data_IF_277180437345
#
_entry.id   IF_277180437345
#
_cell.length_a   1.000
_cell.length_b   1.000
_cell.length_c   1.000
_cell.angle_alpha   90.00
_cell.angle_beta   90.00
_cell.angle_gamma   90.00
#
_symmetry.space_group_name_H-M   'P 1'
#
loop_
_entity.id
_entity.type
_entity.pdbx_description
1 polymer ?
#
# COMPACT_ATOMS: atom_id res chain seq x y z
N UNK A 1 -43.59 -6.39 18.78
CA UNK A 1 -42.91 -7.39 19.51
C UNK A 1 -41.98 -7.92 18.06
N UNK A 2 -42.94 -8.65 17.03
CA UNK A 2 -42.31 -9.57 16.00
C UNK A 2 -41.66 -8.42 15.19
N UNK A 3 -41.66 -6.62 14.81
CA UNK A 3 -41.53 -5.96 13.93
C UNK A 3 -40.09 -5.32 14.60
N UNK A 4 -39.92 -5.52 15.99
CA UNK A 4 -38.26 -4.87 16.23
C UNK A 4 -37.27 -6.21 16.52
N UNK A 5 -38.18 -7.67 16.51
CA UNK A 5 -36.90 -8.63 16.41
C UNK A 5 -36.00 -8.49 14.73
N UNK A 6 -37.50 -8.03 13.99
CA UNK A 6 -36.46 -8.10 12.35
C UNK A 6 -35.90 -6.96 12.29
N UNK A 7 -35.50 -5.89 12.83
CA UNK A 7 -34.93 -4.46 13.19
C UNK A 7 -33.28 -5.44 13.46
N UNK A 8 -33.50 -5.42 14.79
CA UNK A 8 -32.17 -6.13 15.09
C UNK A 8 -31.28 -7.42 14.39
N UNK A 9 -32.26 -8.34 13.81
CA UNK A 9 -31.37 -9.09 13.27
C UNK A 9 -30.99 -8.89 12.03
N UNK A 10 -31.35 -7.44 10.80
CA UNK A 10 -30.89 -6.87 9.89
C UNK A 10 -29.18 -5.96 10.36
N UNK A 11 -29.71 -5.71 12.16
CA UNK A 11 -28.15 -4.60 12.39
C UNK A 11 -27.08 -5.51 12.39
N UNK A 12 -27.60 -6.86 13.21
CA UNK A 12 -26.46 -7.90 12.96
C UNK A 12 -26.07 -8.21 11.96
N UNK A 13 -26.80 -8.17 11.07
CA UNK A 13 -25.96 -8.57 9.44
C UNK A 13 -24.79 -7.76 8.88
N UNK A 14 -25.12 -6.29 8.86
CA UNK A 14 -24.67 -5.29 8.35
C UNK A 14 -23.42 -4.94 9.39
N UNK A 15 -22.84 -5.76 10.62
CA UNK A 15 -21.53 -5.54 11.39
C UNK A 15 -20.35 -6.23 10.70
N UNK A 16 -20.52 -7.28 9.83
CA UNK A 16 -19.44 -7.83 9.57
C UNK A 16 -18.96 -7.39 7.66
N UNK A 17 -18.76 -6.42 7.58
CA UNK A 17 -17.70 -5.71 7.34
C UNK A 17 -16.60 -5.99 6.85
N UNK A 18 -16.39 -7.03 5.97
CA UNK A 18 -14.67 -7.82 5.65
C UNK A 18 -13.75 -6.75 5.53
N UNK A 19 -13.36 -6.12 6.57
CA UNK A 19 -12.01 -5.39 6.64
C UNK A 19 -11.27 -6.33 5.38
N UNK A 20 -11.16 -5.55 4.08
CA UNK A 20 -9.98 -6.01 3.68
C UNK A 20 -9.17 -5.44 4.21
N UNK A 21 -7.82 -5.89 5.21
CA UNK A 21 -6.66 -5.25 5.02
C UNK A 21 -5.95 -5.15 3.72
N UNK A 22 -5.74 -3.82 3.37
CA UNK A 22 -4.97 -3.18 2.45
C UNK A 22 -3.42 -3.35 2.71
N UNK A 23 -3.06 -4.43 2.77
CA UNK A 23 -1.76 -5.08 2.76
C UNK A 23 -0.52 -4.07 1.80
N UNK A 24 -1.34 -3.03 0.89
CA UNK A 24 -0.59 -2.55 0.39
C UNK A 24 0.62 -1.39 0.46
N UNK A 25 1.84 -2.29 0.78
CA UNK A 25 3.14 -1.36 1.59
C UNK A 25 3.93 -1.21 0.88
N UNK A 26 4.15 0.34 0.73
CA UNK A 26 4.58 1.25 -0.43
C UNK A 26 5.70 2.11 0.63
N UNK A 27 6.67 2.34 -0.13
CA UNK A 27 7.66 3.65 0.46
C UNK A 27 7.73 4.54 -0.90
N UNK A 28 8.37 6.17 -0.30
CA UNK A 28 8.49 7.01 -1.26
C UNK A 28 9.38 7.66 -0.60
N UNK A 29 10.42 7.94 -2.20
CA UNK A 29 11.82 8.41 -1.84
C UNK A 29 11.75 9.74 -2.98
N UNK A 30 13.15 10.55 -2.56
CA UNK A 30 13.35 11.49 -3.72
C UNK A 30 14.95 11.64 -3.66
N UNK A 31 15.00 12.19 -4.87
CA UNK A 31 16.36 12.33 -5.16
C UNK A 31 17.12 12.63 -6.87
N UNK A 32 18.14 12.99 -7.04
CA UNK A 32 18.61 14.11 -8.35
C UNK A 32 18.44 12.79 -9.59
N UNK A 33 19.15 12.02 -9.39
CA UNK A 33 19.12 10.83 -9.84
C UNK A 33 17.80 9.61 -10.37
N UNK A 34 17.44 8.82 -11.10
CA UNK A 34 15.47 8.88 -11.24
C UNK A 34 16.38 7.17 -10.45
N UNK A 35 17.59 7.03 -11.45
CA UNK A 35 17.84 5.16 -10.85
C UNK A 35 18.44 4.48 -10.03
N UNK A 36 19.26 5.89 -9.18
CA UNK A 36 20.13 5.48 -7.77
C UNK A 36 18.78 5.70 -6.97
N UNK A 37 17.97 6.39 -7.08
CA UNK A 37 16.57 6.75 -5.82
C UNK A 37 15.73 5.57 -6.22
N UNK A 38 15.42 4.75 -6.88
CA UNK A 38 14.74 3.62 -7.27
C UNK A 38 15.06 2.84 -6.82
N UNK A 39 16.74 2.06 -7.10
CA UNK A 39 17.32 1.14 -6.57
C UNK A 39 17.51 1.53 -4.90
N UNK A 40 17.43 2.56 -4.49
CA UNK A 40 17.80 2.37 -2.79
C UNK A 40 16.69 2.25 -2.22
N UNK A 41 15.33 2.08 -2.94
CA UNK A 41 14.03 2.66 -2.93
C UNK A 41 13.88 0.50 -3.03
N UNK A 42 14.16 -0.10 -3.81
CA UNK A 42 14.15 -1.54 -4.06
C UNK A 42 14.94 -2.32 -2.92
N UNK A 43 16.04 -1.87 -2.95
CA UNK A 43 16.69 -2.69 -1.71
C UNK A 43 16.54 -2.02 -0.28
N UNK A 44 15.35 -1.67 0.05
CA UNK A 44 14.38 -1.48 1.06
C UNK A 44 13.36 -2.64 0.86
N UNK A 45 12.91 -3.41 0.13
CA UNK A 45 11.75 -4.12 -0.05
C UNK A 45 12.03 -5.36 1.29
N UNK A 46 11.36 -5.83 1.66
CA UNK A 46 11.60 -7.51 2.24
C UNK A 46 11.91 -8.58 1.60
N UNK A 47 12.84 -9.53 1.72
CA UNK A 47 12.88 -10.35 1.36
C UNK A 47 11.53 -11.02 1.26
N UNK A 48 11.29 -11.94 0.16
CA UNK A 48 9.80 -12.62 -0.27
C UNK A 48 8.86 -12.17 -0.43
N UNK A 49 8.95 -10.60 -0.44
CA UNK A 49 7.68 -9.64 -0.93
C UNK A 49 7.71 -9.49 -2.46
N UNK A 50 6.35 -9.45 -2.99
CA UNK A 50 6.43 -9.64 -4.53
C UNK A 50 6.06 -8.06 -4.21
N UNK A 51 6.96 -7.00 -5.76
CA UNK A 51 6.92 -5.62 -6.19
C UNK A 51 5.29 -5.62 -6.89
N UNK A 52 4.62 -4.98 -6.58
CA UNK A 52 3.37 -4.78 -6.96
C UNK A 52 3.14 -3.59 -7.92
N UNK A 53 4.26 -2.13 -7.35
CA UNK A 53 4.33 -1.16 -8.14
C UNK A 53 5.33 -0.40 -7.83
N UNK A 54 6.56 0.04 -8.92
CA UNK A 54 7.44 0.64 -9.06
C UNK A 54 7.72 1.49 -9.60
N UNK A 55 7.09 3.02 -9.46
CA UNK A 55 7.31 4.47 -10.25
C UNK A 55 8.45 5.46 -10.02
N UNK A 56 8.19 6.38 -11.15
CA UNK A 56 9.31 7.59 -10.86
C UNK A 56 9.11 8.64 -11.57
N UNK A 57 8.52 9.58 -10.87
CA UNK A 57 8.23 10.79 -11.32
C UNK A 57 9.08 12.37 -11.15
N UNK A 58 9.12 12.91 -12.44
CA UNK A 58 10.02 14.08 -12.00
C UNK A 58 9.56 15.21 -11.32
N UNK A 59 9.59 15.73 -10.47
CA UNK A 59 9.19 16.93 -9.54
C UNK A 59 10.13 18.58 -10.00
N UNK A 60 9.31 19.24 -10.04
CA UNK A 60 9.89 20.61 -10.22
C UNK A 60 10.11 20.73 -8.76
N UNK A 61 11.04 21.54 -8.52
CA UNK A 61 11.70 22.10 -7.37
C UNK A 61 11.68 23.84 -7.66
N UNK A 62 11.59 24.55 -7.05
CA UNK A 62 11.48 25.76 -7.45
C UNK A 62 13.10 26.84 -8.11
N UNK A 63 12.91 27.13 -8.99
CA UNK A 63 13.97 27.75 -10.44
C UNK A 63 14.04 26.71 -11.65
N UNK A 64 15.23 26.33 -11.57
CA UNK A 64 14.78 24.95 -13.19
C UNK A 64 15.83 23.99 -12.36
N UNK A 65 15.45 23.71 -10.85
CA UNK A 65 15.76 22.58 -10.61
C UNK A 65 14.87 21.58 -10.77
N UNK A 66 15.29 20.21 -10.21
CA UNK A 66 14.12 18.77 -10.75
C UNK A 66 15.00 17.99 -9.68
N UNK A 67 13.80 17.16 -8.90
CA UNK A 67 14.00 15.73 -8.58
C UNK A 67 13.15 14.88 -8.78
N UNK A 68 13.81 13.67 -8.71
CA UNK A 68 12.85 12.65 -9.12
C UNK A 68 11.99 11.99 -7.45
N UNK A 69 10.71 12.21 -7.46
CA UNK A 69 10.05 11.32 -6.72
C UNK A 69 9.30 9.86 -6.85
N UNK A 70 10.35 9.00 -6.26
CA UNK A 70 9.96 7.84 -6.46
C UNK A 70 9.02 6.88 -5.68
N UNK A 71 8.24 5.70 -6.05
CA UNK A 71 7.37 4.95 -5.09
C UNK A 71 8.10 3.84 -5.22
N UNK A 72 7.71 2.60 -4.62
CA UNK A 72 7.73 1.34 -4.86
C UNK A 72 6.88 0.65 -3.65
N UNK A 73 5.60 -0.10 -3.93
CA UNK A 73 5.26 -1.07 -3.53
C UNK A 73 5.21 -2.47 -3.36
N UNK A 74 5.29 -2.99 -2.43
CA UNK A 74 4.81 -4.74 -2.71
C UNK A 74 3.80 -5.11 -1.85
N UNK A 75 3.39 -6.34 -2.00
CA UNK A 75 2.71 -7.41 -0.87
C UNK A 75 3.38 -8.69 -0.33
N UNK A 76 2.84 -9.24 1.50
CA UNK A 76 3.39 -10.41 1.43
C UNK A 76 2.45 -11.43 0.85
N UNK A 77 2.66 -12.90 0.05
CA UNK A 77 2.23 -13.62 -0.26
C UNK A 77 1.76 -14.15 1.68
N UNK A 78 -0.02 -14.48 1.30
CA UNK A 78 0.07 -15.07 2.78
C UNK A 78 0.32 -15.92 3.77
N UNK A 79 0.96 -16.64 2.56
CA UNK A 79 2.20 -17.79 3.48
C UNK A 79 2.99 -17.37 4.28
N UNK A 80 3.23 -16.11 4.24
CA UNK A 80 4.69 -15.50 5.08
C UNK A 80 3.32 -14.77 5.95
N UNK A 81 2.24 -14.56 6.05
CA UNK A 81 1.79 -13.51 7.36
C UNK A 81 0.90 -13.92 8.36
N UNK A 82 1.58 -15.78 8.19
CA UNK A 82 0.78 -16.81 9.65
C UNK A 82 -0.95 -16.78 9.83
N UNK A 83 -1.55 -15.99 8.97
CA UNK A 83 -3.12 -16.48 8.83
C UNK A 83 -2.95 -18.06 8.41
N UNK A 84 -3.19 -18.69 9.73
CA UNK A 84 -4.05 -20.40 9.74
C UNK A 84 -5.15 -20.51 9.22
#
# INVERSE_FOLDING_TARGET
MRILMAILLSFLLFGFGSGALANDLSIVGSGRNREVTLNKLLSKVPEGAAITDASCKRIGIAGLNYQYRCSVAWEFSNRYLGVS
#
